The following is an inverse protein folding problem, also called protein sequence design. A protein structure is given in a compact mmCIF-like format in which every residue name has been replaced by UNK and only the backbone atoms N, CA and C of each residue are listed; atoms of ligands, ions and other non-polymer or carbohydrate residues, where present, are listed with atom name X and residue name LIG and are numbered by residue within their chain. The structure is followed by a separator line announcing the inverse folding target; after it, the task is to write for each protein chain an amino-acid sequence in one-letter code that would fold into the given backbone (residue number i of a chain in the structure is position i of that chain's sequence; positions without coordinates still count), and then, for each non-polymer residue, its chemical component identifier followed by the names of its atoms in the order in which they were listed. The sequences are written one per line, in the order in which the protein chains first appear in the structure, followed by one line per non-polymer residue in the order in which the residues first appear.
data_IF_536998738455
#
_entry.id   IF_536998738455
#
_cell.length_a   1.000
_cell.length_b   1.000
_cell.length_c   1.000
_cell.angle_alpha   90.00
_cell.angle_beta   90.00
_cell.angle_gamma   90.00
#
_symmetry.space_group_name_H-M   'P 1'
#
loop_
_entity.id
_entity.type
_entity.pdbx_description
1 polymer ?
#
# COMPACT_ATOMS: atom_id res chain seq x y z
N UNK A 1 11.86 49.36 -27.11
CA UNK A 1 10.83 48.66 -26.27
C UNK A 1 10.17 47.70 -26.89
N UNK A 2 11.64 46.22 -27.02
CA UNK A 2 11.83 45.33 -25.38
C UNK A 2 11.18 44.08 -26.04
N UNK A 3 11.86 43.58 -26.73
CA UNK A 3 11.69 41.74 -27.19
C UNK A 3 11.32 40.99 -26.20
N UNK A 4 10.03 40.24 -26.28
CA UNK A 4 9.36 39.48 -25.67
C UNK A 4 10.49 38.18 -25.68
N UNK A 5 10.95 37.75 -24.61
CA UNK A 5 12.08 36.55 -24.38
C UNK A 5 11.71 35.37 -24.36
N UNK A 6 11.73 34.70 -26.02
CA UNK A 6 11.36 33.41 -26.09
C UNK A 6 11.90 32.43 -24.65
N UNK A 7 11.21 32.19 -23.79
CA UNK A 7 11.93 31.03 -23.16
C UNK A 7 12.12 29.90 -24.37
N UNK A 8 13.15 29.54 -24.07
CA UNK A 8 13.61 28.36 -24.61
C UNK A 8 13.62 27.22 -23.43
N UNK A 9 12.12 26.54 -23.32
CA UNK A 9 12.36 25.53 -22.28
C UNK A 9 13.17 24.48 -22.42
N UNK A 10 13.71 23.97 -21.35
CA UNK A 10 15.32 24.29 -21.03
C UNK A 10 15.06 22.24 -21.98
N UNK A 11 15.87 22.13 -22.79
CA UNK A 11 15.78 20.93 -23.51
C UNK A 11 16.97 19.76 -22.95
N UNK A 12 15.84 18.62 -22.32
CA UNK A 12 16.96 17.97 -21.46
C UNK A 12 17.69 17.10 -22.07
N UNK A 13 19.17 17.88 -22.79
CA UNK A 13 20.07 16.88 -23.40
C UNK A 13 20.21 15.56 -23.08
N UNK A 14 20.57 14.57 -24.24
CA UNK A 14 20.53 13.46 -24.02
C UNK A 14 22.25 13.28 -23.86
N UNK A 15 23.18 12.68 -22.82
CA UNK A 15 24.33 12.61 -22.48
C UNK A 15 24.45 10.85 -23.01
N UNK A 16 25.04 11.18 -23.97
CA UNK A 16 25.66 10.02 -25.19
C UNK A 16 27.53 9.42 -24.54
N UNK A 17 27.65 8.88 -23.54
CA UNK A 17 29.03 8.17 -23.80
C UNK A 17 29.43 7.54 -24.86
N UNK A 18 30.91 8.12 -25.65
CA UNK A 18 31.31 7.59 -26.78
C UNK A 18 32.33 6.65 -26.46
N UNK A 19 32.69 5.51 -26.86
CA UNK A 19 33.78 4.15 -26.05
C UNK A 19 34.87 4.50 -26.83
N UNK A 20 35.60 4.84 -27.46
CA UNK A 20 36.42 5.19 -29.08
C UNK A 20 37.64 5.33 -28.59
N UNK A 21 38.53 4.54 -29.19
CA UNK A 21 40.35 4.82 -28.66
C UNK A 21 40.77 5.20 -29.56
N UNK A 22 40.62 5.34 -30.97
CA UNK A 22 40.53 6.21 -32.77
C UNK A 22 40.23 7.69 -32.11
N UNK A 23 41.18 8.83 -32.32
CA UNK A 23 40.70 10.08 -32.51
C UNK A 23 40.15 10.34 -34.02
N UNK A 24 40.48 9.96 -34.75
CA UNK A 24 39.81 10.20 -36.25
C UNK A 24 38.45 10.01 -36.08
N UNK A 25 37.80 8.91 -35.79
CA UNK A 25 36.68 8.20 -35.84
C UNK A 25 36.01 9.60 -34.61
N UNK A 26 36.32 9.67 -33.09
CA UNK A 26 35.97 10.14 -32.18
C UNK A 26 35.83 11.48 -32.71
N UNK A 27 36.47 11.93 -33.68
CA UNK A 27 35.96 13.89 -34.10
C UNK A 27 34.84 13.61 -34.89
N UNK A 28 35.11 12.66 -36.14
CA UNK A 28 33.78 12.65 -37.06
C UNK A 28 32.34 12.06 -36.22
N UNK A 29 32.41 11.74 -35.14
CA UNK A 29 31.34 11.28 -34.42
C UNK A 29 30.56 12.46 -33.75
N UNK A 30 31.75 13.48 -33.42
CA UNK A 30 31.39 14.68 -32.43
C UNK A 30 31.14 15.25 -33.76
N UNK A 31 31.65 16.22 -34.79
CA UNK A 31 31.22 16.43 -35.98
C UNK A 31 30.06 16.22 -36.75
N UNK A 32 29.32 15.42 -36.56
CA UNK A 32 28.16 14.63 -37.36
C UNK A 32 27.34 15.26 -36.18
N UNK A 33 27.32 15.14 -35.31
CA UNK A 33 26.73 15.56 -34.18
C UNK A 33 26.22 17.03 -33.96
N UNK A 34 27.21 17.87 -33.99
CA UNK A 34 27.38 19.12 -33.84
C UNK A 34 26.49 19.36 -35.76
N UNK A 35 27.55 19.09 -36.67
CA UNK A 35 26.76 19.48 -38.07
C UNK A 35 25.33 19.50 -37.96
N UNK A 36 24.41 18.90 -37.55
CA UNK A 36 22.58 18.66 -37.27
C UNK A 36 22.18 19.29 -35.93
N UNK A 37 22.84 20.07 -35.31
CA UNK A 37 22.35 20.77 -34.21
C UNK A 37 22.26 20.09 -33.37
N UNK A 38 22.33 18.69 -32.87
CA UNK A 38 21.66 17.73 -31.65
C UNK A 38 21.71 18.16 -30.66
N UNK A 39 20.60 17.66 -29.96
CA UNK A 39 20.77 18.14 -28.97
C UNK A 39 21.32 17.10 -27.50
N UNK A 40 22.44 16.67 -27.97
CA UNK A 40 23.74 15.78 -26.91
C UNK A 40 25.07 16.48 -26.85
N UNK A 41 24.77 15.81 -25.03
CA UNK A 41 26.07 16.11 -24.55
C UNK A 41 27.07 14.55 -24.54
N UNK A 42 27.81 14.61 -25.59
CA UNK A 42 28.85 13.84 -26.16
C UNK A 42 30.59 13.73 -24.81
N UNK A 43 30.22 12.54 -24.42
CA UNK A 43 31.42 12.38 -23.54
C UNK A 43 32.05 11.09 -23.75
N UNK A 44 33.91 11.19 -24.25
CA UNK A 44 34.35 10.61 -24.76
C UNK A 44 34.78 9.46 -23.82
N UNK A 45 35.53 7.97 -23.96
CA UNK A 45 36.03 7.09 -23.17
C UNK A 45 36.63 6.73 -24.41
N UNK A 46 38.39 6.48 -23.87
CA UNK A 46 39.33 5.54 -24.51
C UNK A 46 39.37 4.28 -24.70
N UNK A 47 38.94 3.63 -23.00
CA UNK A 47 38.87 2.36 -22.99
C UNK A 47 37.53 2.54 -22.60
N UNK A 48 37.04 0.53 -22.19
CA UNK A 48 35.57 0.33 -21.64
C UNK A 48 35.56 0.18 -20.26
N UNK A 49 37.14 0.42 -19.41
CA UNK A 49 37.11 0.42 -18.41
C UNK A 49 37.03 2.18 -17.88
N UNK A 50 37.08 2.87 -18.42
CA UNK A 50 37.02 4.53 -18.48
C UNK A 50 36.01 4.65 -18.43
N UNK A 51 34.91 3.97 -19.67
CA UNK A 51 33.56 3.88 -19.60
C UNK A 51 32.72 3.69 -18.48
N UNK A 52 33.19 2.58 -17.54
CA UNK A 52 32.11 1.77 -16.91
C UNK A 52 31.94 2.95 -15.61
N UNK A 53 33.32 3.61 -15.18
CA UNK A 53 33.43 5.17 -14.52
C UNK A 53 31.92 6.14 -14.85
N UNK A 54 31.41 6.14 -15.86
CA UNK A 54 30.94 7.44 -16.32
C UNK A 54 29.26 6.39 -17.06
N UNK A 55 28.93 5.19 -16.98
CA UNK A 55 27.87 4.74 -17.45
C UNK A 55 26.47 5.53 -16.73
N UNK A 56 26.67 5.43 -15.28
CA UNK A 56 25.70 5.66 -14.04
C UNK A 56 24.99 7.71 -14.95
N UNK A 57 25.72 8.23 -15.44
CA UNK A 57 25.67 9.43 -15.91
C UNK A 57 24.92 9.21 -17.68
N UNK A 58 25.63 8.23 -18.18
CA UNK A 58 24.92 8.23 -19.68
C UNK A 58 23.45 7.53 -19.96
N UNK A 59 22.76 8.35 -20.88
CA UNK A 59 21.47 8.30 -21.55
C UNK A 59 21.43 6.93 -22.74
N UNK A 60 22.69 7.28 -23.36
CA UNK A 60 23.35 5.89 -24.58
C UNK A 60 24.68 5.79 -24.47
N UNK A 61 24.97 4.65 -24.99
CA UNK A 61 26.39 4.44 -25.24
C UNK A 61 26.57 4.55 -26.60
N UNK A 62 27.75 4.85 -27.16
CA UNK A 62 28.29 4.58 -28.39
C UNK A 62 29.05 3.37 -28.16
N UNK A 63 29.27 3.05 -28.67
CA UNK A 63 30.08 1.45 -28.23
C UNK A 63 31.08 0.89 -29.94
N UNK A 64 32.30 1.45 -29.78
CA UNK A 64 33.38 0.10 -30.73
C UNK A 64 33.59 -0.47 -30.21
N UNK A 65 33.79 -2.16 -31.32
CA UNK A 65 34.12 -3.19 -31.21
C UNK A 65 35.69 -3.20 -31.30
N UNK A 66 36.32 -2.21 -31.78
CA UNK A 66 38.08 -2.19 -31.88
C UNK A 66 39.20 -1.90 -30.90
N UNK A 67 38.39 -1.54 -29.34
CA UNK A 67 38.89 -1.04 -28.44
C UNK A 67 40.14 -1.61 -27.81
N UNK A 68 41.20 -1.11 -27.29
CA UNK A 68 42.43 -2.07 -27.22
C UNK A 68 42.26 -2.81 -25.67
N UNK A 69 41.38 -2.21 -25.09
CA UNK A 69 40.94 -3.48 -23.94
C UNK A 69 39.55 -4.21 -23.78
N UNK A 70 39.17 -4.76 -24.73
CA UNK A 70 38.47 -5.72 -25.05
C UNK A 70 38.13 -6.54 -26.80
N UNK A 71 37.82 -7.47 -27.30
CA UNK A 71 37.92 -8.16 -27.92
C UNK A 71 36.19 -8.39 -28.63
N UNK A 72 36.38 -7.79 -29.90
CA UNK A 72 34.50 -7.82 -30.55
C UNK A 72 33.52 -7.56 -29.52
N UNK A 73 32.53 -8.36 -29.73
CA UNK A 73 31.59 -8.71 -28.57
C UNK A 73 31.69 -8.52 -27.09
N UNK A 74 32.85 -8.87 -26.36
CA UNK A 74 33.21 -8.71 -25.28
C UNK A 74 33.08 -7.58 -24.31
N UNK A 75 33.27 -6.12 -25.13
CA UNK A 75 33.28 -5.08 -24.84
C UNK A 75 31.06 -4.80 -24.32
N UNK A 76 30.57 -5.05 -25.21
CA UNK A 76 28.84 -5.28 -25.06
C UNK A 76 28.56 -5.91 -24.11
N UNK A 77 28.79 -7.42 -24.02
CA UNK A 77 28.64 -8.12 -22.76
C UNK A 77 29.21 -7.68 -21.39
N UNK A 78 29.89 -6.89 -21.45
CA UNK A 78 30.20 -6.47 -20.11
C UNK A 78 28.90 -5.29 -19.88
N UNK A 79 28.43 -4.69 -20.69
CA UNK A 79 28.38 -3.41 -20.35
C UNK A 79 26.67 -3.50 -20.04
N UNK A 80 26.32 -5.03 -21.10
CA UNK A 80 24.87 -5.39 -20.78
C UNK A 80 25.05 -6.19 -19.50
N UNK A 81 25.78 -6.39 -18.30
CA UNK A 81 25.92 -7.03 -17.65
C UNK A 81 25.79 -5.88 -16.54
N UNK A 82 25.77 -4.55 -16.84
CA UNK A 82 25.48 -3.98 -15.86
C UNK A 82 24.00 -3.27 -15.69
N UNK A 83 24.01 -3.23 -14.21
CA UNK A 83 22.10 -3.02 -13.86
C UNK A 83 21.69 -1.61 -14.62
N UNK A 84 23.16 -0.20 -14.71
CA UNK A 84 22.53 0.63 -15.61
C UNK A 84 21.83 0.64 -16.77
N UNK A 85 20.73 1.78 -16.82
CA UNK A 85 19.27 1.06 -17.58
C UNK A 85 19.88 2.56 -18.73
N UNK A 86 20.87 2.05 -19.33
CA UNK A 86 21.61 2.87 -20.61
C UNK A 86 21.35 2.33 -21.79
N UNK A 87 20.85 2.74 -22.79
CA UNK A 87 20.53 2.66 -24.42
C UNK A 87 22.38 2.11 -24.54
N UNK A 88 22.15 1.12 -25.42
CA UNK A 88 23.82 0.82 -26.23
C UNK A 88 23.57 0.58 -28.03
N UNK A 89 24.23 1.74 -28.66
CA UNK A 89 24.42 1.46 -29.72
C UNK A 89 25.85 0.86 -29.92
N UNK A 90 26.01 0.25 -31.40
CA UNK A 90 27.17 -0.58 -31.61
C UNK A 90 27.67 -0.18 -32.93
N UNK A 91 28.79 0.61 -32.99
CA UNK A 91 29.83 1.30 -34.06
C UNK A 91 30.57 0.01 -34.66
N UNK A 92 30.66 0.01 -35.73
CA UNK A 92 31.12 -1.75 -36.52
C UNK A 92 31.90 -1.07 -37.80
N UNK A 93 32.97 -1.38 -38.45
CA UNK A 93 33.60 -1.19 -39.56
C UNK A 93 32.95 -1.33 -40.85
N UNK A 94 33.47 -1.17 -41.96
CA UNK A 94 32.79 -1.48 -43.19
C UNK A 94 32.79 -2.47 -43.65
N UNK A 95 33.47 -3.50 -43.28
CA UNK A 95 33.85 -4.88 -43.79
C UNK A 95 32.92 -5.93 -42.37
N UNK A 96 32.23 -5.61 -41.41
CA UNK A 96 31.81 -6.26 -39.96
C UNK A 96 30.49 -6.22 -40.09
N UNK A 97 29.11 -6.33 -40.94
CA UNK A 97 27.96 -6.47 -40.96
C UNK A 97 27.52 -7.55 -39.96
N UNK A 98 28.46 -8.48 -40.11
CA UNK A 98 28.25 -9.76 -39.45
C UNK A 98 28.40 -9.00 -37.76
N UNK A 99 29.07 -8.40 -37.54
CA UNK A 99 29.40 -8.63 -36.22
C UNK A 99 28.01 -7.56 -35.75
N UNK A 100 27.54 -6.57 -36.41
CA UNK A 100 26.91 -5.78 -35.89
C UNK A 100 25.20 -5.91 -35.89
N UNK A 101 24.55 -7.37 -36.88
CA UNK A 101 23.89 -7.92 -36.63
C UNK A 101 23.77 -9.16 -35.15
N UNK A 102 25.11 -9.36 -35.15
CA UNK A 102 25.29 -10.08 -33.53
C UNK A 102 24.96 -9.33 -32.41
N UNK A 103 25.58 -8.04 -32.59
CA UNK A 103 25.79 -7.05 -31.30
C UNK A 103 23.82 -7.25 -31.46
N UNK A 104 23.08 -6.93 -31.72
CA UNK A 104 21.71 -6.52 -31.74
C UNK A 104 21.12 -7.78 -31.54
N UNK A 105 21.38 -9.48 -31.74
CA UNK A 105 21.19 -10.42 -31.36
C UNK A 105 21.32 -10.51 -30.12
N UNK A 106 22.78 -9.81 -29.21
CA UNK A 106 23.06 -10.06 -28.08
C UNK A 106 22.14 -8.89 -26.99
N UNK A 107 21.41 -8.17 -27.27
CA UNK A 107 21.02 -7.15 -26.64
C UNK A 107 21.38 -5.18 -26.56
N UNK A 108 22.21 -5.60 -27.85
CA UNK A 108 22.62 -3.99 -28.14
C UNK A 108 20.75 -3.31 -28.98
N UNK A 109 20.53 -2.29 -28.88
CA UNK A 109 19.71 -1.54 -29.06
C UNK A 109 19.86 -1.50 -30.89
N UNK A 110 20.78 -0.98 -31.29
CA UNK A 110 20.65 -0.28 -32.50
C UNK A 110 22.58 -0.84 -33.06
N UNK A 111 23.09 -1.01 -34.28
CA UNK A 111 24.22 -0.66 -34.91
C UNK A 111 24.25 -0.16 -36.08
N UNK A 112 25.73 1.06 -35.81
CA UNK A 112 25.91 1.88 -36.79
C UNK A 112 27.03 1.35 -38.07
N UNK A 113 27.20 1.46 -39.07
CA UNK A 113 28.37 1.05 -39.92
C UNK A 113 28.86 2.45 -40.13
N UNK A 114 30.48 2.63 -39.35
CA UNK A 114 31.15 4.01 -39.27
C UNK A 114 31.74 3.81 -41.11
N UNK A 115 31.25 5.52 -41.28
CA UNK A 115 31.32 5.84 -42.81
C UNK A 115 30.09 6.03 -43.58
N UNK A 116 29.42 5.21 -43.06
CA UNK A 116 27.80 5.28 -43.96
C UNK A 116 26.37 5.68 -43.66
N UNK A 117 26.70 6.19 -42.12
CA UNK A 117 25.71 7.31 -41.52
C UNK A 117 26.10 8.45 -41.65
N UNK A 118 25.12 9.34 -42.05
CA UNK A 118 25.26 10.75 -41.93
C UNK A 118 24.52 11.24 -40.62
N UNK A 119 25.39 12.48 -40.33
CA UNK A 119 24.67 13.02 -38.75
C UNK A 119 23.25 13.23 -38.40
N UNK A 120 22.23 13.13 -39.40
CA UNK A 120 20.42 12.96 -39.34
C UNK A 120 20.36 11.70 -39.06
N UNK A 121 21.26 10.55 -39.19
CA UNK A 121 20.74 9.36 -39.16
C UNK A 121 21.68 8.99 -37.45
N UNK A 122 22.79 8.99 -37.46
CA UNK A 122 23.45 9.63 -35.88
C UNK A 122 22.48 9.82 -35.17
N UNK A 123 21.74 10.62 -35.34
CA UNK A 123 21.21 11.76 -34.14
C UNK A 123 19.71 10.87 -33.97
N UNK A 124 19.12 10.47 -35.27
CA UNK A 124 17.95 9.49 -35.22
C UNK A 124 18.59 8.22 -34.30
N UNK A 125 18.96 7.55 -34.76
CA UNK A 125 19.46 6.20 -34.01
C UNK A 125 19.92 6.31 -32.14
N UNK A 126 20.81 7.79 -32.24
CA UNK A 126 20.70 7.72 -30.78
C UNK A 126 19.25 7.79 -29.81
N UNK A 127 18.45 9.14 -31.00
CA UNK A 127 17.22 8.97 -30.13
C UNK A 127 16.18 8.14 -29.66
N UNK A 128 16.21 7.17 -31.27
CA UNK A 128 15.38 5.59 -30.48
C UNK A 128 15.58 5.03 -29.69
N UNK A 129 17.27 4.90 -29.56
CA UNK A 129 17.81 3.81 -28.59
C UNK A 129 17.29 4.50 -26.97
N UNK A 130 17.52 5.21 -27.08
CA UNK A 130 17.06 6.26 -25.73
C UNK A 130 15.69 5.94 -25.47
N UNK A 131 14.85 6.55 -26.27
CA UNK A 131 13.00 6.22 -26.20
C UNK A 131 12.89 4.85 -26.27
N UNK A 132 13.39 3.67 -27.24
CA UNK A 132 13.54 2.46 -26.32
C UNK A 132 13.55 1.82 -24.76
N UNK A 133 14.62 2.13 -24.35
CA UNK A 133 15.37 1.91 -23.16
C UNK A 133 14.76 2.73 -22.01
N UNK A 134 14.06 4.10 -22.80
CA UNK A 134 12.93 4.37 -21.34
C UNK A 134 11.79 4.02 -21.51
N UNK A 135 11.35 3.73 -22.40
CA UNK A 135 9.95 2.99 -22.29
C UNK A 135 10.16 1.98 -21.82
N UNK A 136 10.93 0.73 -22.11
CA UNK A 136 11.69 -0.34 -21.63
C UNK A 136 11.89 -0.68 -19.58
N UNK A 137 12.62 0.35 -19.46
CA UNK A 137 12.33 0.93 -17.81
C UNK A 137 11.37 0.97 -17.32
N UNK A 138 10.28 1.70 -18.06
CA UNK A 138 9.05 2.60 -17.30
C UNK A 138 8.14 1.53 -17.29
N UNK A 139 8.02 0.39 -18.37
CA UNK A 139 7.32 -0.86 -18.09
C UNK A 139 7.16 -1.96 -17.64
N UNK A 140 8.59 -2.10 -17.15
CA UNK A 140 9.46 -3.24 -16.17
C UNK A 140 9.35 -2.52 -14.89
N UNK A 141 9.60 -1.17 -14.09
CA UNK A 141 8.71 -0.40 -12.95
C UNK A 141 7.60 -0.90 -12.82
N UNK A 142 6.70 -0.57 -13.76
CA UNK A 142 5.34 -0.55 -13.73
C UNK A 142 4.68 -2.01 -13.64
N UNK A 143 5.63 -2.70 -13.93
CA UNK A 143 5.26 -4.34 -13.90
C UNK A 143 5.45 -4.66 -12.50
N UNK A 144 6.70 -4.02 -11.65
CA UNK A 144 7.08 -4.10 -10.37
C UNK A 144 6.31 -3.97 -9.47
N UNK A 145 5.74 -3.11 -10.15
CA UNK A 145 4.74 -2.06 -9.03
C UNK A 145 3.54 -3.08 -9.07
N UNK A 146 2.84 -3.16 -9.88
CA UNK A 146 1.83 -4.53 -10.00
C UNK A 146 1.67 -5.29 -9.43
N UNK A 147 2.70 -6.21 -9.45
CA UNK A 147 3.35 -7.23 -9.37
C UNK A 147 3.19 -7.34 -7.37
N UNK A 148 3.96 -6.19 -7.16
CA UNK A 148 3.42 -5.81 -5.30
C UNK A 148 2.45 -4.98 -4.98
N UNK A 149 1.67 -4.44 -5.61
CA UNK A 149 0.24 -4.27 -5.55
C UNK A 149 -0.55 -5.40 -5.11
N UNK A 150 -0.73 -6.71 -6.51
CA UNK A 150 -1.41 -7.61 -6.53
C UNK A 150 -1.07 -8.46 -5.27
N UNK A 151 0.26 -8.34 -5.18
CA UNK A 151 0.48 -9.58 -4.15
C UNK A 151 -0.04 -8.75 -2.61
N UNK A 152 0.05 -7.58 -2.22
CA UNK A 152 -0.44 -6.79 -1.53
C UNK A 152 -2.18 -6.91 -1.08
N UNK A 153 -2.74 -6.92 -2.42
CA UNK A 153 -3.89 -7.01 -2.11
C UNK A 153 -4.39 -8.40 -1.51
N UNK A 154 -3.78 -9.44 -2.31
CA UNK A 154 -3.98 -10.81 -2.25
C UNK A 154 -3.63 -10.86 -0.35
N UNK A 155 -2.77 -10.78 -0.22
CA UNK A 155 -2.34 -10.32 1.74
C UNK A 155 -3.17 -10.37 2.63
N UNK A 156 -4.03 -9.19 2.08
CA UNK A 156 -4.72 -8.52 2.92
C UNK A 156 -6.41 -8.85 2.95
N UNK A 157 -7.11 -9.32 1.76
CA UNK A 157 -8.00 -9.93 1.62
C UNK A 157 -7.65 -11.57 2.13
N UNK A 158 -7.02 -12.50 2.45
CA UNK A 158 -6.13 -13.53 3.20
C UNK A 158 -6.68 -13.04 4.59
N UNK A 159 -6.51 -12.26 5.42
CA UNK A 159 -6.60 -12.06 6.59
C UNK A 159 -7.82 -11.53 7.40
N UNK A 160 -8.94 -11.19 6.10
CA UNK A 160 -9.89 -10.72 6.75
C UNK A 160 -10.44 -12.13 6.77
N UNK A 161 -11.53 -12.03 8.07
CA UNK A 161 -12.59 -12.90 8.50
C UNK A 161 -13.83 -13.28 7.09
N UNK A 162 -13.83 -14.40 7.29
CA UNK A 162 -15.43 -14.71 6.60
C UNK A 162 -16.20 -15.08 7.67
N UNK A 163 -16.97 -13.81 8.35
CA UNK A 163 -17.99 -13.90 9.29
C UNK A 163 -19.48 -15.20 8.99
N UNK A 164 -19.40 -15.66 9.69
CA UNK A 164 -20.46 -16.41 9.86
C UNK A 164 -21.77 -16.35 10.55
N UNK A 165 -22.59 -15.75 9.29
CA UNK A 165 -23.94 -14.99 9.09
C UNK A 165 -24.98 -16.04 8.47
N UNK A 166 -26.21 -16.44 9.15
CA UNK A 166 -27.17 -17.01 8.45
C UNK A 166 -28.17 -16.35 8.61
N UNK A 167 -29.10 -15.83 7.92
CA UNK A 167 -30.48 -15.06 7.90
C UNK A 167 -30.77 -13.96 7.44
N UNK A 168 -31.59 -12.62 6.92
CA UNK A 168 -31.65 -11.78 6.10
C UNK A 168 -32.26 -10.93 7.59
N UNK A 169 -33.00 -10.89 8.45
CA UNK A 169 -33.26 -10.71 9.76
C UNK A 169 -32.39 -9.14 10.52
N UNK A 170 -31.42 -9.51 10.23
CA UNK A 170 -30.51 -8.40 10.28
C UNK A 170 -29.48 -8.08 9.53
N UNK A 171 -29.52 -6.09 9.62
CA UNK A 171 -28.02 -5.06 8.76
C UNK A 171 -26.89 -5.61 9.57
N UNK A 172 -25.85 -5.73 8.76
CA UNK A 172 -24.63 -5.40 8.95
C UNK A 172 -23.98 -5.09 8.37
N UNK A 173 -22.68 -4.41 8.73
CA UNK A 173 -21.64 -3.94 7.23
C UNK A 173 -20.35 -4.20 8.12
N UNK A 174 -19.55 -4.27 7.88
CA UNK A 174 -18.20 -3.77 8.01
C UNK A 174 -17.33 -2.98 6.85
N UNK A 175 -16.10 -2.28 7.41
CA UNK A 175 -15.36 -1.08 6.67
C UNK A 175 -13.94 -1.67 7.65
N UNK A 176 -13.04 -1.92 6.79
CA UNK A 176 -11.55 -2.02 6.90
C UNK A 176 -10.94 -1.46 6.21
N UNK A 177 -9.75 -0.76 6.68
CA UNK A 177 -8.89 0.19 6.11
C UNK A 177 -7.21 -0.21 6.72
N UNK A 178 -6.47 -0.45 5.89
CA UNK A 178 -5.18 -0.56 6.88
C UNK A 178 -4.93 0.87 6.95
N UNK A 179 -4.10 1.26 7.74
CA UNK A 179 -3.64 2.90 7.86
C UNK A 179 -2.30 3.42 6.71
N UNK A 180 -2.09 4.32 6.15
CA UNK A 180 -1.00 4.73 5.02
C UNK A 180 -0.92 3.84 3.85
N UNK A 181 -0.17 5.05 2.84
CA UNK A 181 0.34 4.00 1.47
C UNK A 181 1.21 3.36 2.17
N UNK A 182 2.20 3.17 3.25
CA UNK A 182 3.25 2.79 3.47
C UNK A 182 3.07 1.26 4.00
N UNK A 183 2.50 1.33 5.27
CA UNK A 183 1.89 0.04 6.20
C UNK A 183 1.32 -0.92 5.39
N UNK A 184 1.61 -2.04 4.75
CA UNK A 184 0.75 -2.78 3.78
C UNK A 184 -0.18 -3.78 4.79
N UNK A 185 -0.05 -3.97 6.41
CA UNK A 185 -0.76 -4.77 6.78
C UNK A 185 -1.19 -4.35 8.10
N UNK A 186 -2.06 -4.08 9.00
CA UNK A 186 -2.77 -3.91 9.88
C UNK A 186 -3.36 -4.56 11.01
N UNK A 187 -2.50 -3.88 12.30
CA UNK A 187 -3.53 -4.77 13.63
C UNK A 187 -4.43 -4.89 14.45
N UNK A 188 -5.26 -4.03 13.43
CA UNK A 188 -6.90 -3.78 14.02
C UNK A 188 -7.47 -5.55 13.34
N UNK A 189 -8.43 -6.05 14.11
CA UNK A 189 -9.25 -7.13 13.50
C UNK A 189 -10.36 -7.37 13.77
N UNK A 190 -11.60 -7.85 13.54
CA UNK A 190 -12.84 -8.13 13.85
C UNK A 190 -13.38 -9.46 13.22
N UNK A 191 -14.60 -9.84 13.76
CA UNK A 191 -15.36 -11.45 14.08
C UNK A 191 -16.72 -11.20 14.10
N UNK A 192 -17.78 -11.83 13.37
CA UNK A 192 -18.91 -12.01 13.87
C UNK A 192 -19.27 -13.32 13.25
N UNK A 193 -20.27 -13.83 14.47
CA UNK A 193 -20.75 -15.28 14.16
C UNK A 193 -22.10 -15.35 15.05
N UNK A 194 -23.16 -15.76 14.37
CA UNK A 194 -24.28 -16.61 14.57
C UNK A 194 -24.52 -17.76 15.00
N UNK A 195 -24.64 -17.88 16.34
CA UNK A 195 -24.56 -19.21 17.08
C UNK A 195 -26.17 -19.96 16.62
N UNK A 196 -26.01 -21.51 16.51
CA UNK A 196 -27.15 -22.36 16.03
C UNK A 196 -28.27 -21.81 16.86
N UNK A 197 -28.40 -21.59 18.43
CA UNK A 197 -29.31 -20.82 18.96
C UNK A 197 -29.67 -19.69 18.76
N UNK A 198 -29.08 -18.97 17.46
CA UNK A 198 -29.62 -17.14 17.12
C UNK A 198 -28.41 -16.51 18.17
N UNK A 199 -27.88 -16.85 19.27
CA UNK A 199 -26.65 -15.82 19.76
C UNK A 199 -25.96 -15.43 18.62
N UNK A 200 -25.73 -13.82 18.62
CA UNK A 200 -24.89 -12.79 18.03
C UNK A 200 -23.65 -12.87 18.78
N UNK A 201 -22.36 -13.19 18.14
CA UNK A 201 -21.47 -12.86 19.13
C UNK A 201 -20.27 -11.81 18.58
N UNK A 202 -19.49 -11.00 18.61
CA UNK A 202 -18.59 -10.01 17.91
C UNK A 202 -17.72 -9.91 18.69
N UNK A 203 -16.41 -9.30 17.73
CA UNK A 203 -15.51 -9.52 18.44
C UNK A 203 -14.74 -8.17 17.41
N UNK A 204 -14.03 -7.15 17.79
CA UNK A 204 -12.98 -6.19 17.50
C UNK A 204 -12.28 -6.35 18.28
N UNK A 205 -10.95 -5.44 17.91
CA UNK A 205 -9.89 -5.01 18.59
C UNK A 205 -8.93 -4.97 17.73
N UNK A 206 -7.30 -4.40 18.54
CA UNK A 206 -6.42 -3.43 17.66
C UNK A 206 -5.30 -4.49 18.72
N UNK A 207 -4.41 -4.24 17.86
CA UNK A 207 -3.20 -5.17 18.34
C UNK A 207 -2.33 -3.70 18.23
N UNK A 208 -1.61 -3.23 19.35
CA UNK A 208 -0.62 -1.55 19.14
C UNK A 208 0.79 -1.84 18.18
N UNK A 209 0.57 -0.84 17.31
CA UNK A 209 2.03 -1.62 16.56
C UNK A 209 1.19 -1.33 15.06
N UNK A 210 2.00 -1.40 14.04
CA UNK A 210 1.21 -1.72 12.79
C UNK A 210 2.22 -2.74 11.89
N UNK A 211 2.10 -3.47 10.91
CA UNK A 211 2.91 -4.19 10.29
C UNK A 211 2.48 -5.94 10.32
N UNK A 212 3.53 -6.70 9.55
CA UNK A 212 2.86 -7.73 9.40
C UNK A 212 3.16 -8.51 10.42
N UNK A 213 3.82 -8.59 11.51
CA UNK A 213 4.00 -9.10 13.08
C UNK A 213 2.77 -9.01 13.54
N UNK A 214 2.09 -8.07 13.75
CA UNK A 214 0.65 -7.02 14.83
C UNK A 214 -0.20 -8.32 13.70
N UNK A 215 -0.26 -7.82 12.50
CA UNK A 215 -1.31 -8.20 11.54
C UNK A 215 -1.66 -9.65 11.70
N UNK A 216 -0.29 -10.53 12.31
CA UNK A 216 -0.07 -11.98 12.48
C UNK A 216 -0.75 -12.59 13.44
N UNK A 217 -1.03 -11.48 14.59
CA UNK A 217 -1.30 -11.82 16.31
C UNK A 217 -2.66 -11.32 16.22
N UNK A 218 -3.31 -10.23 15.43
CA UNK A 218 -4.67 -10.25 14.96
C UNK A 218 -5.27 -11.30 14.86
N UNK A 219 -5.05 -12.08 13.61
CA UNK A 219 -5.72 -13.07 13.02
C UNK A 219 -5.82 -14.31 13.75
N UNK A 220 -4.37 -14.62 14.61
CA UNK A 220 -4.46 -15.39 15.82
C UNK A 220 -5.20 -15.15 16.54
N UNK A 221 -5.60 -14.00 17.16
CA UNK A 221 -6.43 -13.72 18.46
C UNK A 221 -7.94 -14.21 17.78
N UNK A 222 -8.07 -13.42 16.44
CA UNK A 222 -9.41 -13.81 15.95
C UNK A 222 -10.00 -15.29 16.04
N UNK A 223 -8.60 -15.71 15.24
CA UNK A 223 -9.05 -17.64 15.04
C UNK A 223 -9.35 -18.13 16.35
N UNK A 224 -8.89 -17.87 17.64
CA UNK A 224 -8.79 -18.54 18.49
C UNK A 224 -10.04 -18.01 19.09
N UNK A 225 -10.68 -17.10 18.98
CA UNK A 225 -11.63 -16.38 19.45
C UNK A 225 -12.98 -16.80 18.87
N UNK A 226 -12.65 -17.56 17.67
CA UNK A 226 -13.87 -17.87 16.75
C UNK A 226 -13.72 -19.54 17.72
N UNK A 227 -12.93 -19.89 17.34
CA UNK A 227 -12.56 -21.61 17.42
C UNK A 227 -13.53 -21.58 19.01
N UNK A 228 -13.22 -20.47 19.85
CA UNK A 228 -13.78 -20.92 21.57
C UNK A 228 -15.12 -20.75 21.45
N UNK A 229 -15.37 -19.16 20.75
CA UNK A 229 -16.97 -19.39 20.60
C UNK A 229 -17.42 -20.52 19.94
N UNK A 230 -17.11 -21.09 18.85
CA UNK A 230 -18.01 -22.22 18.64
C UNK A 230 -17.64 -23.48 19.27
N UNK A 231 -17.06 -23.91 20.18
CA UNK A 231 -16.91 -24.30 21.14
C UNK A 231 -17.38 -24.33 22.63
N UNK A 232 -18.92 -22.97 22.58
CA UNK A 232 -19.53 -22.38 23.61
C UNK A 232 -18.96 -22.12 25.06
N UNK A 233 -17.38 -21.83 24.68
CA UNK A 233 -17.34 -21.32 26.03
C UNK A 233 -17.82 -19.98 26.55
N UNK A 234 -17.70 -19.84 27.79
CA UNK A 234 -18.11 -18.62 28.39
C UNK A 234 -17.46 -17.44 28.12
N UNK A 235 -17.55 -16.42 27.93
CA UNK A 235 -17.14 -15.15 27.49
C UNK A 235 -15.81 -14.73 28.14
N UNK A 236 -15.85 -14.91 29.23
CA UNK A 236 -14.79 -14.46 30.09
C UNK A 236 -13.91 -15.08 30.03
N UNK A 237 -13.71 -16.35 30.08
CA UNK A 237 -13.14 -17.56 29.98
C UNK A 237 -12.32 -17.67 28.58
N UNK A 238 -12.88 -16.93 27.15
CA UNK A 238 -12.32 -16.47 25.85
C UNK A 238 -11.34 -15.69 26.38
N UNK A 239 -11.59 -14.50 26.61
CA UNK A 239 -10.90 -13.33 27.09
C UNK A 239 -8.98 -13.79 27.82
N UNK A 240 -9.55 -14.49 28.63
CA UNK A 240 -8.38 -15.44 29.88
C UNK A 240 -7.83 -15.83 28.71
N UNK A 241 -7.97 -16.58 27.73
CA UNK A 241 -7.30 -17.65 26.85
C UNK A 241 -7.10 -17.00 25.87
N UNK A 242 -7.20 -15.83 25.23
CA UNK A 242 -6.46 -14.99 24.49
C UNK A 242 -5.94 -14.23 24.94
N UNK A 243 -6.01 -13.70 26.31
CA UNK A 243 -4.77 -13.15 26.72
C UNK A 243 -3.33 -13.80 26.75
N UNK A 244 -3.57 -15.18 27.30
CA UNK A 244 -2.82 -16.25 27.01
C UNK A 244 -1.93 -16.97 25.80
N UNK A 245 -2.86 -16.57 24.99
CA UNK A 245 -2.08 -17.01 23.94
C UNK A 245 -1.47 -15.65 23.56
N UNK A 246 -1.37 -14.07 23.61
CA UNK A 246 -1.28 -12.82 23.22
C UNK A 246 0.56 -13.45 24.37
N UNK A 247 0.10 -13.40 25.30
CA UNK A 247 1.48 -13.55 25.76
C UNK A 247 2.72 -14.50 25.27
N UNK A 248 1.86 -15.63 25.03
CA UNK A 248 2.51 -16.86 24.70
C UNK A 248 3.50 -16.40 23.12
N UNK A 249 2.56 -16.04 22.02
CA UNK A 249 3.11 -15.48 20.83
C UNK A 249 3.47 -14.22 20.37
N UNK A 250 3.75 -13.06 21.48
CA UNK A 250 3.69 -11.69 21.21
C UNK A 250 5.52 -11.60 20.80
N UNK A 251 5.92 -10.98 19.76
CA UNK A 251 7.34 -11.48 19.53
C UNK A 251 8.43 -10.43 20.73
N UNK A 252 7.77 -9.42 20.94
CA UNK A 252 8.10 -8.04 22.24
C UNK A 252 6.84 -8.26 23.54
N UNK A 253 7.59 -8.19 24.91
CA UNK A 253 7.17 -8.06 25.97
C UNK A 253 5.90 -6.52 26.36
N UNK A 254 6.33 -5.79 25.56
CA UNK A 254 5.51 -4.86 25.41
C UNK A 254 4.43 -4.92 24.63
N UNK A 255 3.98 -5.41 24.15
CA UNK A 255 2.91 -5.68 22.78
C UNK A 255 1.70 -6.44 22.82
N UNK A 256 0.32 -5.16 23.23
CA UNK A 256 -0.71 -5.64 23.80
C UNK A 256 -1.69 -5.13 22.81
N UNK A 257 -2.95 -5.92 23.50
CA UNK A 257 -4.41 -6.01 22.36
C UNK A 257 -5.25 -5.19 22.97
N UNK A 258 -5.97 -4.30 22.30
CA UNK A 258 -7.09 -4.21 23.02
C UNK A 258 -8.84 -4.87 22.02
N UNK A 259 -9.31 -4.87 22.92
CA UNK A 259 -10.57 -5.77 22.32
C UNK A 259 -11.64 -5.48 23.23
N UNK A 260 -12.93 -5.44 22.12
CA UNK A 260 -14.19 -5.95 22.59
C UNK A 260 -15.30 -6.77 21.69
N UNK A 261 -15.66 -7.80 23.04
CA UNK A 261 -16.57 -8.53 22.72
C UNK A 261 -17.65 -7.87 23.06
N UNK A 262 -19.25 -8.97 22.72
CA UNK A 262 -20.39 -8.27 22.55
C UNK A 262 -21.09 -9.34 22.26
N UNK A 263 -21.59 -10.20 23.20
CA UNK A 263 -22.76 -11.06 23.01
C UNK A 263 -24.48 -10.52 22.93
N UNK A 264 -25.16 -10.68 21.75
CA UNK A 264 -26.27 -10.48 21.59
C UNK A 264 -27.32 -11.38 21.61
N UNK A 265 -27.75 -11.96 23.10
CA UNK A 265 -28.98 -12.62 23.19
C UNK A 265 -29.70 -12.94 21.74
N UNK A 266 -30.44 -14.29 21.15
CA UNK A 266 -31.15 -14.36 20.39
C UNK A 266 -32.30 -13.75 20.30
N UNK A 267 -33.65 -13.03 21.28
CA UNK A 267 -34.50 -12.27 21.03
C UNK A 267 -33.88 -10.99 21.56
N UNK A 268 -32.86 -10.57 20.79
CA UNK A 268 -31.98 -9.34 20.44
C UNK A 268 -32.43 -7.80 21.52
N UNK A 269 -32.64 -8.22 22.41
CA UNK A 269 -33.02 -7.38 24.04
C UNK A 269 -32.04 -6.89 24.52
N UNK A 270 -31.07 -8.00 24.49
CA UNK A 270 -29.82 -7.53 25.45
C UNK A 270 -28.78 -7.99 24.82
N UNK A 271 -27.76 -7.33 25.32
CA UNK A 271 -26.20 -7.57 25.01
C UNK A 271 -25.34 -7.86 26.24
N UNK A 272 -24.71 -8.29 26.04
CA UNK A 272 -23.07 -8.41 27.09
C UNK A 272 -21.98 -8.40 26.53
N UNK A 273 -21.47 -7.09 27.17
CA UNK A 273 -20.16 -6.11 26.44
C UNK A 273 -18.87 -6.59 27.72
N UNK A 274 -17.70 -7.08 26.69
CA UNK A 274 -16.71 -7.02 27.80
C UNK A 274 -15.82 -5.64 26.91
N UNK A 275 -14.94 -5.36 27.56
CA UNK A 275 -13.71 -4.14 27.29
C UNK A 275 -12.49 -4.61 28.20
N UNK A 276 -11.51 -5.06 26.85
CA UNK A 276 -10.45 -5.07 27.46
C UNK A 276 -9.77 -3.80 27.08
N UNK A 277 -9.79 -2.62 27.66
CA UNK A 277 -8.72 -1.22 26.81
C UNK A 277 -9.39 -0.91 25.59
N UNK A 278 -10.30 -1.43 25.09
CA UNK A 278 -10.93 -0.74 23.20
C UNK A 278 -11.59 0.42 23.80
N UNK A 279 -12.18 0.74 22.60
CA UNK A 279 -13.18 2.24 23.05
C UNK A 279 -14.38 1.12 22.80
N UNK A 280 -15.47 2.44 23.66
CA UNK A 280 -16.84 2.27 23.69
C UNK A 280 -17.61 2.27 22.61
N UNK A 281 -18.25 1.08 22.11
CA UNK A 281 -18.95 0.88 21.28
C UNK A 281 -20.37 1.81 21.46
N UNK A 282 -20.71 2.21 19.99
CA UNK A 282 -21.97 2.86 20.22
C UNK A 282 -22.82 2.34 20.12
N UNK A 283 -24.05 2.95 20.52
CA UNK A 283 -25.61 2.50 20.39
C UNK A 283 -26.44 3.42 19.62
N UNK A 284 -26.70 2.87 18.39
CA UNK A 284 -27.82 3.59 17.90
C UNK A 284 -29.49 3.73 17.87
N UNK A 285 -29.83 5.04 17.79
CA UNK A 285 -31.78 4.18 18.16
C UNK A 285 -32.47 5.74 17.30
N UNK A 286 -32.57 5.65 15.71
CA UNK A 286 -33.11 6.59 15.13
C UNK A 286 -32.55 7.51 15.19
N UNK A 287 -31.84 8.64 15.23
CA UNK A 287 -30.87 10.15 15.27
C UNK A 287 -30.55 10.33 16.62
N UNK A 288 -30.49 8.97 17.71
CA UNK A 288 -29.93 9.04 19.15
C UNK A 288 -29.01 8.42 19.06
N UNK A 289 -27.30 8.41 19.46
CA UNK A 289 -26.36 7.95 19.54
C UNK A 289 -26.33 8.67 20.57
N UNK A 290 -25.78 7.11 21.21
CA UNK A 290 -24.88 6.85 23.23
C UNK A 290 -23.80 5.92 22.66
N UNK A 291 -22.88 6.64 23.42
CA UNK A 291 -21.38 5.52 23.69
C UNK A 291 -22.13 4.53 24.86
N UNK A 292 -21.99 3.59 24.98
CA UNK A 292 -22.01 2.57 25.67
C UNK A 292 -21.13 2.64 27.10
N UNK A 293 -21.54 2.26 28.50
CA UNK A 293 -20.69 2.43 29.52
C UNK A 293 -19.46 1.59 29.93
N UNK A 294 -18.42 2.78 30.20
CA UNK A 294 -17.55 2.07 30.27
C UNK A 294 -17.02 1.66 31.82
N UNK A 295 -18.11 1.37 33.16
CA UNK A 295 -17.75 1.23 34.43
C UNK A 295 -17.00 -0.15 34.63
N UNK A 296 -17.26 -1.33 33.37
CA UNK A 296 -16.48 -2.76 33.80
C UNK A 296 -15.58 -3.26 32.67
N UNK A 297 -14.50 -1.76 31.93
CA UNK A 297 -13.56 -2.06 31.38
C UNK A 297 -12.11 -2.52 32.21
N UNK A 298 -11.77 -3.55 31.54
CA UNK A 298 -10.54 -3.64 31.98
C UNK A 298 -9.55 -3.36 31.09
N UNK A 299 -8.11 -3.89 31.87
CA UNK A 299 -7.11 -3.36 30.68
C UNK A 299 -6.93 -4.01 29.99
N UNK A 300 -6.01 -3.50 28.85
CA UNK A 300 -5.95 -4.17 27.23
C UNK A 300 -5.17 -6.38 27.61
N UNK A 301 -5.15 -6.83 26.65
CA UNK A 301 -4.66 -7.97 26.65
C UNK A 301 -3.07 -7.94 26.63
N UNK A 302 -2.65 -8.75 27.94
CA UNK A 302 -0.64 -8.62 27.55
C UNK A 302 -0.08 -7.32 28.71
N UNK A 303 -0.83 -6.78 29.07
CA UNK A 303 -0.43 -5.63 29.62
C UNK A 303 -0.09 -6.08 31.49
N UNK A 304 -1.08 -6.69 31.75
CA UNK A 304 -1.06 -7.72 33.24
C UNK A 304 -1.25 -8.68 33.17
N UNK A 305 -0.22 -9.76 33.90
CA UNK A 305 -0.36 -11.12 33.85
C UNK A 305 -2.18 -11.50 34.37
N UNK A 306 -2.31 -11.20 35.39
CA UNK A 306 -3.56 -11.25 36.23
C UNK A 306 -5.01 -10.69 36.14
N UNK A 307 -5.09 -10.35 34.47
CA UNK A 307 -5.98 -9.46 34.68
C UNK A 307 -7.32 -10.06 34.23
N UNK A 308 -8.27 -9.63 34.67
CA UNK A 308 -9.70 -10.39 34.62
C UNK A 308 -10.31 -8.90 34.06
N UNK A 309 -11.78 -9.81 33.35
CA UNK A 309 -12.53 -8.70 32.55
C UNK A 309 -14.29 -9.13 33.07
N UNK A 310 -15.14 -8.31 33.01
CA UNK A 310 -16.33 -8.46 33.73
C UNK A 310 -17.05 -7.87 32.88
N UNK A 311 -18.66 -8.90 32.27
CA UNK A 311 -19.25 -8.66 31.39
C UNK A 311 -20.42 -7.34 32.15
N UNK A 312 -20.63 -6.20 31.65
CA UNK A 312 -21.37 -5.01 31.43
C UNK A 312 -23.03 -5.55 30.74
N UNK A 313 -24.35 -5.83 31.19
CA UNK A 313 -25.43 -5.86 30.41
C UNK A 313 -26.39 -4.09 30.30
N UNK A 314 -26.48 -4.61 28.88
CA UNK A 314 -26.74 -3.65 28.44
C UNK A 314 -28.04 -3.93 27.70
N UNK A 315 -29.09 -3.08 27.81
CA UNK A 315 -30.40 -3.12 27.26
C UNK A 315 -30.90 -2.79 25.58
N UNK A 316 -31.23 -3.73 24.91
CA UNK A 316 -31.73 -3.23 23.33
C UNK A 316 -32.83 -2.81 23.24
N UNK A 317 -33.07 -1.91 23.11
CA UNK A 317 -34.65 -1.45 22.58
C UNK A 317 -34.53 -1.56 21.23
N UNK A 318 -36.11 -1.45 20.62
CA UNK A 318 -36.09 -1.51 19.17
C UNK A 318 -35.88 -1.01 18.44
N UNK A 319 -35.54 -1.65 17.30
CA UNK A 319 -34.80 -0.76 16.27
C UNK A 319 -33.26 -0.04 16.44
N UNK A 320 -32.80 -0.76 17.19
CA UNK A 320 -31.09 -0.53 17.45
C UNK A 320 -30.35 -1.09 16.67
N UNK A 321 -28.83 -0.01 16.40
CA UNK A 321 -28.16 -0.81 15.95
C UNK A 321 -26.94 -0.68 16.97
N UNK A 322 -25.79 -0.83 16.65
CA UNK A 322 -24.32 -0.96 17.58
C UNK A 322 -23.22 -0.95 16.55
N UNK A 323 -22.45 0.08 16.62
CA UNK A 323 -21.36 0.53 15.76
C UNK A 323 -20.09 0.13 16.97
N UNK A 324 -19.28 -0.67 16.42
CA UNK A 324 -17.78 -1.14 16.96
C UNK A 324 -17.09 -0.21 16.30
N UNK A 325 -15.68 0.25 16.82
CA UNK A 325 -15.06 0.62 15.76
C UNK A 325 -13.42 0.77 16.54
N UNK A 326 -12.32 0.31 15.89
CA UNK A 326 -11.03 0.60 16.89
C UNK A 326 -10.36 2.29 17.04
N UNK A 327 -9.46 2.63 17.25
CA UNK A 327 -9.33 4.34 17.55
C UNK A 327 -8.81 4.90 16.48
N UNK A 328 -8.06 4.17 15.05
CA UNK A 328 -7.91 4.68 14.20
C UNK A 328 -9.36 5.50 13.91
N UNK A 329 -9.92 4.76 13.43
CA UNK A 329 -11.58 5.87 13.76
C UNK A 329 -11.52 7.26 13.90
N UNK A 330 -11.37 7.52 15.45
CA UNK A 330 -11.83 8.36 16.53
C UNK A 330 -10.01 8.80 16.49
N UNK A 331 -9.10 8.32 15.86
CA UNK A 331 -7.33 9.38 15.96
C UNK A 331 -6.77 10.70 15.00
N UNK A 332 -8.16 10.20 13.82
CA UNK A 332 -8.04 10.77 12.59
C UNK A 332 -8.01 13.05 13.17
N UNK A 333 -7.41 13.02 12.44
CA UNK A 333 -7.62 14.93 12.75
C UNK A 333 -8.48 15.57 11.90
N UNK A 334 -8.87 16.60 12.58
CA UNK A 334 -10.01 17.62 11.99
C UNK A 334 -9.82 18.96 11.74
N UNK A 335 -9.33 19.19 10.54
CA UNK A 335 -9.12 20.21 9.45
C UNK A 335 -7.85 20.46 9.34
N UNK A 336 -7.09 19.94 9.27
CA UNK A 336 -5.15 20.17 9.34
C UNK A 336 -5.12 20.68 10.81
N UNK A 337 -5.64 20.34 12.15
CA UNK A 337 -5.46 20.99 13.01
C UNK A 337 -4.78 19.68 13.99
N UNK A 338 -4.17 19.76 14.68
CA UNK A 338 -3.26 18.67 16.23
C UNK A 338 -4.23 18.15 16.75
N UNK A 339 -5.70 18.69 16.53
CA UNK A 339 -6.87 18.11 17.40
C UNK A 339 -7.39 16.74 16.17
N UNK A 340 -7.72 15.48 17.61
CA UNK A 340 -8.05 14.34 16.80
C UNK A 340 -9.92 14.65 16.68
N UNK A 341 -10.03 13.71 16.17
CA UNK A 341 -11.89 13.47 15.80
C UNK A 341 -12.54 13.79 17.35
N UNK A 342 -12.19 12.49 18.00
CA UNK A 342 -12.52 11.96 19.27
C UNK A 342 -14.09 11.60 19.21
N UNK A 343 -14.65 10.63 20.50
CA UNK A 343 -15.91 9.71 20.19
C UNK A 343 -16.95 11.15 20.23
N UNK A 344 -16.83 12.41 20.89
CA UNK A 344 -17.51 13.35 21.02
C UNK A 344 -17.96 13.75 19.51
N UNK A 345 -17.40 14.06 18.75
CA UNK A 345 -17.42 14.11 17.22
C UNK A 345 -17.96 13.05 16.34
N UNK A 346 -17.43 12.11 16.69
CA UNK A 346 -17.63 11.05 16.01
C UNK A 346 -19.38 10.96 16.49
N UNK A 347 -19.88 10.66 17.71
CA UNK A 347 -21.47 11.15 17.83
C UNK A 347 -22.32 11.98 16.99
N UNK A 348 -21.96 13.28 17.18
CA UNK A 348 -22.22 14.38 16.19
C UNK A 348 -22.24 13.97 14.77
N UNK A 349 -21.46 13.48 13.86
CA UNK A 349 -21.37 13.31 13.11
C UNK A 349 -22.10 12.04 12.25
N UNK A 350 -22.50 11.18 13.20
CA UNK A 350 -23.44 9.76 13.19
C UNK A 350 -24.92 10.25 13.40
N UNK A 351 -24.94 11.59 14.29
CA UNK A 351 -26.23 12.17 14.55
C UNK A 351 -26.34 12.80 13.44
N UNK A 352 -25.87 13.20 12.68
CA UNK A 352 -26.30 14.32 11.21
C UNK A 352 -26.07 13.45 10.57
N UNK A 353 -25.60 12.27 10.39
CA UNK A 353 -25.95 11.20 8.92
C UNK A 353 -27.52 10.59 9.36
N UNK A 354 -27.51 10.23 10.21
CA UNK A 354 -28.61 9.92 10.66
C UNK A 354 -30.15 10.35 10.86
N UNK A 355 -29.82 11.51 11.22
CA UNK A 355 -31.16 12.66 10.76
C UNK A 355 -31.21 13.16 9.70
N UNK A 356 -30.26 13.26 8.46
CA UNK A 356 -30.75 13.41 7.14
C UNK A 356 -30.57 12.09 6.58
N UNK A 357 -31.24 10.94 6.77
CA UNK A 357 -31.23 9.85 6.14
C UNK A 357 -32.18 8.61 7.22
N UNK A 358 -33.47 8.96 7.37
CA UNK A 358 -34.04 8.25 8.54
C UNK A 358 -34.10 6.94 8.09
N UNK A 359 -33.49 6.37 6.58
CA UNK A 359 -33.72 4.73 6.18
C UNK A 359 -32.80 4.27 6.60
N UNK A 360 -31.78 5.09 7.13
CA UNK A 360 -30.46 4.18 7.70
C UNK A 360 -30.45 2.75 7.98
N UNK A 361 -31.30 2.62 9.08
CA UNK A 361 -31.12 1.09 9.61
C UNK A 361 -31.34 0.35 8.83
N UNK A 362 -31.56 0.73 7.33
CA UNK A 362 -32.05 -0.72 6.22
C UNK A 362 -30.93 -0.46 5.20
N UNK A 363 -30.09 0.57 5.28
CA UNK A 363 -28.90 0.75 4.40
C UNK A 363 -27.66 0.86 5.69
N UNK A 364 -27.44 -0.23 6.09
CA UNK A 364 -26.21 0.59 6.79
C UNK A 364 -24.91 0.52 6.07
N UNK A 365 -24.16 -0.12 4.75
CA UNK A 365 -23.48 0.22 3.80
C UNK A 365 -22.87 1.57 3.85
N UNK A 366 -24.36 2.14 3.52
CA UNK A 366 -24.63 3.64 3.25
C UNK A 366 -24.26 4.21 4.35
N UNK A 367 -24.44 4.57 5.38
CA UNK A 367 -23.86 4.77 7.21
C UNK A 367 -22.83 4.80 6.76
N UNK A 368 -22.36 3.27 6.66
CA UNK A 368 -20.42 3.74 7.25
C UNK A 368 -19.90 4.06 5.88
N UNK A 369 -20.50 3.91 4.57
CA UNK A 369 -19.37 4.81 3.30
C UNK A 369 -19.63 6.48 3.71
N UNK A 370 -20.83 6.86 4.36
CA UNK A 370 -20.93 8.27 4.51
C UNK A 370 -20.11 8.97 5.69
N UNK A 371 -19.78 7.98 6.44
CA UNK A 371 -19.76 8.19 7.88
C UNK A 371 -17.86 8.33 7.50
N UNK A 372 -17.02 7.21 6.96
CA UNK A 372 -15.78 7.27 7.02
C UNK A 372 -15.29 8.25 5.57
N UNK A 373 -16.15 8.68 4.53
CA UNK A 373 -16.33 9.83 3.53
C UNK A 373 -15.79 11.15 4.58
N UNK A 374 -17.00 11.48 5.14
CA UNK A 374 -16.54 12.37 6.24
C UNK A 374 -15.82 12.58 6.88
N UNK A 375 -15.20 11.50 7.60
CA UNK A 375 -13.86 11.35 8.55
C UNK A 375 -12.64 11.77 7.78
N UNK A 376 -12.68 11.27 6.84
CA UNK A 376 -11.58 11.69 5.80
C UNK A 376 -11.37 13.17 5.16
N UNK A 377 -12.77 13.47 4.71
CA UNK A 377 -12.75 14.73 4.47
C UNK A 377 -12.24 15.65 5.57
N UNK A 378 -12.48 15.79 7.07
CA UNK A 378 -11.95 15.92 8.26
C UNK A 378 -10.65 15.78 8.25
N UNK A 379 -9.97 14.79 7.95
CA UNK A 379 -8.47 14.50 8.35
C UNK A 379 -7.69 15.30 6.99
N UNK A 380 -8.41 15.61 5.84
CA UNK A 380 -7.92 15.79 4.82
C UNK A 380 -7.14 14.76 3.76
N UNK A 381 -7.36 13.78 3.86
CA UNK A 381 -7.35 12.50 3.40
C UNK A 381 -7.30 11.02 3.77
N UNK A 382 -6.60 10.13 3.60
CA UNK A 382 -6.53 8.83 4.24
C UNK A 382 -6.01 9.35 5.78
N UNK A 383 -6.53 8.35 6.23
CA UNK A 383 -6.20 7.73 8.04
C UNK A 383 -4.76 7.22 8.03
N UNK A 384 -4.07 8.09 8.95
CA UNK A 384 -2.11 7.24 9.05
C UNK A 384 -2.71 5.90 9.87
N UNK A 385 -3.55 5.80 10.94
CA UNK A 385 -3.48 4.53 10.98
C UNK A 385 -4.35 3.23 10.86
N UNK A 386 -4.39 2.17 11.09
CA UNK A 386 -5.26 1.49 10.92
C UNK A 386 -6.89 1.90 11.26
N UNK A 387 -7.79 1.16 10.30
CA UNK A 387 -9.35 1.62 11.61
C UNK A 387 -10.25 0.12 10.77
N UNK A 388 -11.14 -0.16 11.55
CA UNK A 388 -11.99 -1.00 11.49
C UNK A 388 -12.94 -0.49 12.11
N UNK A 389 -14.21 -0.82 11.48
CA UNK A 389 -15.49 -0.43 11.92
C UNK A 389 -16.91 -1.77 11.31
N UNK A 390 -17.14 -2.32 12.66
CA UNK A 390 -18.63 -2.98 12.52
C UNK A 390 -19.73 -1.83 12.75
N UNK A 391 -20.79 -2.17 12.06
CA UNK A 391 -22.37 -1.61 12.46
C UNK A 391 -22.84 -3.10 12.19
N UNK A 392 -23.68 -3.38 13.22
CA UNK A 392 -24.84 -4.33 13.20
C UNK A 392 -26.37 -3.82 13.67
N UNK A 393 -27.58 -3.81 12.88
CA UNK A 393 -28.79 -3.32 12.99
C UNK A 393 -29.70 -4.55 13.29
N UNK A 394 -30.76 -4.39 14.25
CA UNK A 394 -32.00 -4.98 13.75
C UNK A 394 -32.63 -4.38 13.20
N UNK A 395 -33.25 -5.54 12.30
CA UNK A 395 -34.79 -5.04 10.84
C UNK A 395 -35.86 -5.21 11.58
N UNK A 396 -35.90 -5.12 12.78
CA UNK A 396 -37.15 -6.15 13.03
C UNK A 396 -38.25 -4.38 13.11
#
# INVERSE_FOLDING_TARGET
MAGLPTSRTAVNRINVLLVEDDEGDAVLVEALLEEVEADVALHRARTLREAEGLLSKADCVLLDLGLPDTTGLDGLTRLLANPAPVAIIVLTGLNDEHQGTQAVAQGAEDYLVKGQVDGVGLARSIRYAVGRKRVEETQRQLRDEQLLAAEKTRLERGLLPSPIMHGEDLGWEVSYRPGGSRMQLGGDFYDVVRTADGTLQLLIGDVCGHGPDEAAIGVLLRIAWRALVLADQEPSRVLRTLHQILEHERHQPGLFTTACMVTISPDRRWARLYLAGHPEPMLLVGDRVVELPRDRAGLPLGVLPDSTWSGLDVPLPPGWSMLLYTDGLVEGRVHGDTERLGSERLIDLISGITRTRPDWARAPKTLLTDLINQVKELNGGELDDDMAVLLISDRA
#
